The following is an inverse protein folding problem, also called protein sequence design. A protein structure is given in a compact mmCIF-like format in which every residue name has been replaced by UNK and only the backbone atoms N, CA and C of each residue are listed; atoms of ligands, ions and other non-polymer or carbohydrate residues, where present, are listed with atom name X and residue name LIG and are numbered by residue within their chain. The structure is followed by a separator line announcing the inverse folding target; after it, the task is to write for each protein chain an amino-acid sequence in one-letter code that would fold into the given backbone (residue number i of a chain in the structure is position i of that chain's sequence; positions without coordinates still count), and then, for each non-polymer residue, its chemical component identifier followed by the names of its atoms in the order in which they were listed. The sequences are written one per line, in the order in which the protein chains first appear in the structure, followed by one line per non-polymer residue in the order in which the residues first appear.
data_IF_189682094199
#
_entry.id   IF_189682094199
#
_cell.length_a   1.000
_cell.length_b   1.000
_cell.length_c   1.000
_cell.angle_alpha   90.00
_cell.angle_beta   90.00
_cell.angle_gamma   90.00
#
_symmetry.space_group_name_H-M   'P 1'
#
loop_
_entity.id
_entity.type
_entity.pdbx_description
1 polymer ?
#
# COMPACT_ATOMS: atom_id res chain seq x y z
N UNK A 1 18.00 -7.74 -16.18
CA UNK A 1 16.75 -8.01 -16.70
C UNK A 1 16.01 -7.06 -17.20
N UNK A 2 15.25 -5.86 -16.08
CA UNK A 2 14.11 -5.07 -16.99
C UNK A 2 14.68 -4.39 -18.35
N UNK A 3 16.09 -3.84 -18.14
CA UNK A 3 16.53 -2.97 -19.01
C UNK A 3 16.85 -4.14 -20.73
N UNK A 4 17.20 -5.11 -20.47
CA UNK A 4 17.39 -6.23 -21.23
C UNK A 4 15.94 -6.49 -21.99
N UNK A 5 15.30 -6.84 -21.25
CA UNK A 5 13.50 -7.16 -21.84
C UNK A 5 13.42 -6.01 -22.60
N UNK A 6 13.61 -4.73 -22.32
CA UNK A 6 12.96 -3.46 -22.70
C UNK A 6 13.90 -3.51 -24.22
N UNK A 7 14.96 -3.89 -24.32
CA UNK A 7 15.93 -4.04 -25.41
C UNK A 7 15.11 -5.00 -26.48
N UNK A 8 15.25 -6.15 -26.05
CA UNK A 8 14.35 -7.47 -26.89
C UNK A 8 12.95 -7.30 -27.06
N UNK A 9 12.72 -6.10 -27.17
CA UNK A 9 11.26 -5.84 -27.13
C UNK A 9 10.21 -6.47 -26.36
N UNK A 10 10.29 -6.93 -25.45
CA UNK A 10 9.39 -7.80 -24.46
C UNK A 10 8.38 -7.24 -24.15
N UNK A 11 7.27 -7.77 -23.56
CA UNK A 11 5.79 -6.69 -23.28
C UNK A 11 6.49 -6.22 -21.82
N UNK A 12 6.49 -5.04 -21.88
CA UNK A 12 6.80 -4.53 -20.57
C UNK A 12 6.02 -4.39 -19.15
N UNK A 13 4.66 -4.86 -19.94
CA UNK A 13 3.45 -4.71 -18.83
C UNK A 13 2.98 -3.25 -19.04
N UNK A 14 1.35 -2.89 -18.56
CA UNK A 14 0.69 -2.10 -18.77
C UNK A 14 1.13 -1.21 -17.58
N UNK A 15 0.88 -0.21 -17.07
CA UNK A 15 0.57 1.27 -16.32
C UNK A 15 -0.67 1.36 -16.49
N UNK A 16 -0.71 1.76 -15.30
CA UNK A 16 -2.15 2.22 -14.66
C UNK A 16 -1.95 3.78 -14.01
N UNK A 17 -2.12 5.00 -14.94
CA UNK A 17 -2.41 6.43 -14.30
C UNK A 17 -3.48 6.78 -14.32
N UNK A 18 -3.19 7.91 -13.29
CA UNK A 18 -4.14 8.69 -12.80
C UNK A 18 -3.85 10.25 -12.66
N UNK A 19 -5.15 11.20 -13.65
CA UNK A 19 -4.53 12.13 -13.97
C UNK A 19 -5.67 13.27 -12.29
N UNK A 20 -4.61 13.40 -11.85
CA UNK A 20 -5.11 14.41 -10.47
C UNK A 20 -5.33 15.59 -10.74
N UNK A 21 -7.23 16.33 -11.07
CA UNK A 21 -6.90 17.81 -10.66
C UNK A 21 -6.49 18.36 -9.42
N UNK A 22 -5.85 20.06 -10.43
CA UNK A 22 -5.62 20.57 -8.80
C UNK A 22 -6.33 20.41 -7.50
N UNK A 23 -7.67 20.50 -7.77
CA UNK A 23 -8.30 20.77 -6.41
C UNK A 23 -8.30 19.27 -5.52
N UNK A 24 -7.85 18.15 -6.27
CA UNK A 24 -7.67 16.94 -5.49
C UNK A 24 -6.53 16.80 -4.85
N UNK A 25 -5.29 17.82 -5.18
CA UNK A 25 -3.93 17.41 -4.94
C UNK A 25 -3.62 17.69 -3.33
N UNK A 26 -4.50 17.97 -2.81
CA UNK A 26 -4.05 18.04 -0.89
C UNK A 26 -5.15 16.50 -0.26
N UNK A 27 -5.95 15.51 -1.16
CA UNK A 27 -6.98 14.51 -0.54
C UNK A 27 -6.03 13.24 -0.54
N UNK A 28 -4.84 13.19 -1.38
CA UNK A 28 -4.15 11.92 -0.99
C UNK A 28 -2.81 12.49 -0.98
N UNK A 29 -1.99 11.30 -0.37
CA UNK A 29 -0.46 11.71 0.02
C UNK A 29 -0.17 11.04 -1.37
N UNK A 30 1.22 11.70 -1.59
CA UNK A 30 1.66 11.32 -2.74
C UNK A 30 3.82 10.90 -2.40
N UNK A 31 4.48 10.34 -3.58
CA UNK A 31 5.30 9.95 -2.72
C UNK A 31 5.90 10.16 -4.63
N UNK A 32 7.61 10.77 -3.96
CA UNK A 32 8.57 10.90 -5.42
C UNK A 32 8.59 9.41 -5.93
N UNK A 33 9.08 9.19 -7.17
CA UNK A 33 9.88 8.15 -7.73
C UNK A 33 11.40 8.34 -7.55
N UNK A 34 11.90 6.92 -6.18
CA UNK A 34 13.42 7.17 -6.40
C UNK A 34 14.31 7.35 -7.51
N UNK A 35 15.45 7.90 -6.81
CA UNK A 35 16.53 8.20 -7.87
C UNK A 35 17.51 7.90 -7.34
N UNK A 36 18.09 7.78 -6.19
CA UNK A 36 19.10 7.75 -5.52
C UNK A 36 19.34 6.66 -4.41
N UNK A 37 18.97 5.43 -4.63
CA UNK A 37 18.66 4.36 -3.47
C UNK A 37 19.82 4.72 -3.15
N UNK A 38 19.75 4.24 -1.23
CA UNK A 38 20.83 3.93 -0.65
C UNK A 38 20.38 3.34 0.71
N UNK A 39 20.58 1.37 0.88
CA UNK A 39 19.76 0.81 1.72
C UNK A 39 20.21 1.01 2.64
N UNK A 40 21.02 2.10 3.35
CA UNK A 40 20.87 2.45 4.89
C UNK A 40 20.34 3.57 5.16
N UNK A 41 21.59 4.75 4.11
CA UNK A 41 20.74 6.27 4.33
C UNK A 41 19.62 6.80 3.39
N UNK A 42 19.14 6.16 2.69
CA UNK A 42 17.78 6.43 1.91
C UNK A 42 16.89 5.11 0.85
N UNK A 43 16.74 4.03 2.16
CA UNK A 43 15.85 3.22 1.72
C UNK A 43 14.18 3.56 1.37
N UNK A 44 13.60 4.65 1.36
CA UNK A 44 12.44 4.81 1.23
C UNK A 44 12.25 5.71 0.56
N UNK A 45 11.37 5.84 -0.71
CA UNK A 45 10.36 7.05 -1.12
C UNK A 45 10.50 8.12 -0.41
N UNK A 46 10.68 9.04 -0.84
CA UNK A 46 9.97 10.58 -0.01
C UNK A 46 8.83 11.11 -0.54
N UNK A 47 8.12 11.72 0.84
CA UNK A 47 7.09 12.04 0.21
C UNK A 47 6.80 13.78 -0.23
N UNK A 48 5.85 14.06 -1.20
CA UNK A 48 5.86 14.79 -1.50
C UNK A 48 5.14 15.79 -0.51
N UNK A 49 5.41 17.19 -0.06
CA UNK A 49 4.74 18.00 0.26
C UNK A 49 4.06 19.38 -0.42
N UNK A 50 5.03 19.16 -1.10
CA UNK A 50 4.74 20.60 -2.57
C UNK A 50 4.31 20.04 -3.93
N UNK A 51 3.38 19.78 -4.24
CA UNK A 51 2.31 19.69 -5.43
C UNK A 51 2.43 20.40 -6.16
N UNK A 52 2.69 20.98 -7.50
CA UNK A 52 2.40 21.58 -8.39
C UNK A 52 0.94 22.14 -7.97
N UNK A 53 0.77 23.57 -8.76
CA UNK A 53 -0.55 24.48 -9.00
C UNK A 53 -1.25 23.68 -10.16
N UNK A 54 -0.77 22.77 -10.86
CA UNK A 54 -1.52 22.33 -11.93
C UNK A 54 -2.00 20.82 -11.77
N UNK A 55 -2.81 20.46 -12.92
CA UNK A 55 -2.81 18.85 -13.13
C UNK A 55 -1.87 18.27 -13.24
N UNK A 56 -1.67 17.07 -12.69
CA UNK A 56 -0.34 16.14 -12.90
C UNK A 56 -0.63 14.82 -12.91
N UNK A 57 -0.05 13.89 -13.58
CA UNK A 57 -0.30 11.91 -13.80
C UNK A 57 0.37 11.88 -12.23
N UNK A 58 -0.44 10.78 -11.75
CA UNK A 58 -0.05 9.92 -10.17
C UNK A 58 0.22 8.55 -11.20
N UNK A 59 0.89 7.48 -10.98
CA UNK A 59 1.07 6.30 -11.18
C UNK A 59 0.68 5.41 -9.87
N UNK A 60 -0.62 4.75 -10.58
CA UNK A 60 -1.40 3.33 -9.61
C UNK A 60 -0.88 2.15 -9.73
N UNK A 61 -0.27 1.74 -11.00
CA UNK A 61 0.30 0.85 -11.10
C UNK A 61 1.20 0.81 -12.22
N UNK A 62 2.14 -0.10 -11.67
CA UNK A 62 3.47 -0.47 -12.11
C UNK A 62 4.90 0.80 -11.48
N UNK A 63 4.34 0.96 -10.25
CA UNK A 63 5.09 2.14 -9.51
C UNK A 63 6.83 1.12 -9.30
N UNK A 64 7.01 0.12 -9.63
CA UNK A 64 7.94 -0.32 -9.41
C UNK A 64 8.84 -0.13 -10.37
N UNK A 65 8.26 -0.89 -11.99
CA UNK A 65 8.72 -0.38 -13.16
C UNK A 65 9.20 0.97 -12.88
N UNK A 66 8.64 2.09 -12.98
CA UNK A 66 8.83 3.52 -12.65
C UNK A 66 9.96 3.66 -12.21
N UNK A 67 10.45 3.17 -10.89
CA UNK A 67 11.50 3.66 -9.99
C UNK A 67 12.78 2.53 -10.62
N UNK A 68 12.33 1.45 -11.04
CA UNK A 68 13.90 0.75 -11.20
C UNK A 68 14.18 1.54 -12.94
N UNK A 69 13.45 1.87 -13.57
CA UNK A 69 13.79 2.86 -15.00
C UNK A 69 14.76 4.51 -14.53
N UNK A 70 13.72 4.91 -13.56
CA UNK A 70 14.23 6.56 -12.86
C UNK A 70 15.63 6.10 -12.38
N UNK A 71 16.08 5.19 -11.83
CA UNK A 71 17.23 5.08 -11.28
C UNK A 71 17.86 4.18 -12.05
N UNK A 72 17.66 3.37 -13.31
CA UNK A 72 18.72 3.25 -13.73
C UNK A 72 19.31 4.25 -15.11
N UNK A 73 18.27 5.41 -15.50
CA UNK A 73 18.26 6.25 -16.48
C UNK A 73 18.83 7.44 -15.69
N UNK A 74 18.51 8.13 -14.71
CA UNK A 74 18.56 9.19 -13.97
C UNK A 74 19.81 9.05 -12.40
N UNK A 75 19.51 7.77 -12.45
CA UNK A 75 19.95 7.70 -10.47
C UNK A 75 21.22 6.91 -10.21
N UNK A 76 21.26 6.32 -8.87
CA UNK A 76 22.02 5.09 -8.52
C UNK A 76 21.37 4.43 -7.33
N UNK A 77 22.21 3.55 -7.23
CA UNK A 77 21.59 1.98 -6.33
C UNK A 77 22.51 2.16 -5.67
N UNK A 78 22.85 2.06 -4.01
CA UNK A 78 23.70 1.27 -3.61
C UNK A 78 23.21 0.79 -2.20
N UNK A 79 23.85 -0.70 -2.82
CA UNK A 79 24.20 -1.65 -1.48
C UNK A 79 25.37 -2.42 -0.76
N UNK A 80 24.97 -2.89 0.42
CA UNK A 80 25.87 -3.04 1.10
C UNK A 80 26.74 -4.27 0.60
N UNK A 81 27.91 -4.16 0.98
CA UNK A 81 29.20 -5.27 0.33
C UNK A 81 29.11 -6.44 1.72
N UNK A 82 29.12 -7.51 1.08
CA UNK A 82 29.53 -8.88 2.08
C UNK A 82 30.94 -8.28 2.81
N UNK A 83 31.10 -8.99 3.99
CA UNK A 83 31.83 -8.90 5.17
C UNK A 83 32.09 -7.10 5.21
N UNK A 84 31.96 -5.62 4.60
CA UNK A 84 32.04 -4.74 5.41
C UNK A 84 30.90 -4.16 6.56
N UNK A 85 30.87 -3.76 7.46
CA UNK A 85 30.65 -3.20 8.61
C UNK A 85 29.10 -2.37 8.57
N UNK A 86 28.10 -2.61 8.92
CA UNK A 86 26.97 -1.49 8.40
C UNK A 86 27.71 0.06 8.73
N UNK A 87 27.98 0.15 9.76
CA UNK A 87 28.84 1.34 10.17
C UNK A 87 29.59 1.95 9.48
N UNK A 88 29.96 1.09 8.37
CA UNK A 88 31.21 1.97 7.78
C UNK A 88 30.48 2.77 6.56
N UNK A 89 31.15 3.64 5.87
CA UNK A 89 30.60 4.27 4.43
C UNK A 89 31.16 4.14 3.44
N UNK A 90 32.12 2.99 3.11
CA UNK A 90 32.75 2.27 2.32
C UNK A 90 31.70 0.91 1.94
N UNK A 91 31.33 0.75 2.98
CA UNK A 91 30.54 -0.49 2.38
C UNK A 91 29.11 -0.26 1.77
N UNK A 92 28.87 0.79 1.48
CA UNK A 92 27.57 0.88 0.13
C UNK A 92 28.06 1.81 -0.71
N UNK A 93 29.06 1.29 -1.63
CA UNK A 93 29.45 2.24 -2.78
C UNK A 93 28.19 2.57 -3.63
N UNK A 94 28.35 3.76 -4.20
CA UNK A 94 27.23 4.01 -5.16
C UNK A 94 27.57 3.61 -6.35
N UNK A 95 26.25 2.88 -7.42
CA UNK A 95 26.88 2.39 -8.57
C UNK A 95 25.46 3.03 -9.32
N UNK A 96 25.82 3.29 -10.58
CA UNK A 96 25.41 3.07 -11.78
C UNK A 96 25.07 2.48 -12.54
N UNK A 97 24.11 2.56 -13.62
CA UNK A 97 23.89 1.34 -14.23
C UNK A 97 24.40 1.71 -15.90
N UNK A 98 25.47 0.25 -16.30
CA UNK A 98 26.31 0.43 -17.22
C UNK A 98 25.72 -0.85 -18.01
N UNK A 99 26.05 -0.91 -19.28
CA UNK A 99 25.94 -1.39 -20.19
C UNK A 99 26.73 -2.08 -21.16
N UNK A 100 27.43 -3.34 -21.32
CA UNK A 100 28.51 -3.44 -21.85
C UNK A 100 28.54 -3.60 -23.61
N UNK A 101 28.70 -2.76 -24.52
CA UNK A 101 28.53 -2.73 -25.66
C UNK A 101 29.03 -3.51 -26.57
N UNK A 102 29.87 -4.05 -26.30
CA UNK A 102 30.63 -5.61 -26.85
C UNK A 102 30.02 -6.63 -26.39
N UNK A 103 28.97 -7.07 -24.95
CA UNK A 103 28.96 -7.88 -24.58
C UNK A 103 28.40 -9.22 -25.82
N UNK A 104 28.58 -10.45 -25.73
CA UNK A 104 28.01 -11.85 -26.68
C UNK A 104 26.66 -11.94 -25.73
N UNK A 105 25.47 -12.49 -26.31
CA UNK A 105 24.51 -12.91 -25.36
C UNK A 105 24.55 -14.41 -24.94
N UNK A 106 24.37 -14.19 -23.92
CA UNK A 106 24.72 -15.39 -22.79
C UNK A 106 23.63 -16.35 -22.63
N UNK A 107 23.47 -17.29 -23.94
CA UNK A 107 22.60 -18.73 -24.17
C UNK A 107 22.22 -19.10 -23.05
N UNK A 108 23.00 -19.34 -21.86
CA UNK A 108 22.10 -20.19 -20.67
C UNK A 108 20.96 -19.26 -19.64
N UNK A 109 21.24 -17.94 -19.70
CA UNK A 109 19.66 -16.96 -18.79
C UNK A 109 18.71 -15.93 -20.23
N UNK A 110 18.84 -16.36 -21.38
CA UNK A 110 17.98 -15.96 -22.31
C UNK A 110 18.30 -14.43 -22.17
N UNK A 111 19.65 -13.93 -21.51
CA UNK A 111 20.01 -12.51 -21.71
C UNK A 111 20.66 -12.03 -22.53
N UNK A 112 20.38 -11.28 -23.33
CA UNK A 112 20.92 -10.60 -24.68
C UNK A 112 21.97 -9.39 -24.82
N UNK A 113 21.46 -8.54 -23.53
CA UNK A 113 22.55 -7.74 -23.01
C UNK A 113 22.66 -7.46 -21.82
N UNK A 114 24.12 -7.30 -21.96
CA UNK A 114 24.86 -6.88 -20.25
C UNK A 114 24.88 -5.95 -19.44
N UNK A 115 24.08 -5.53 -18.81
CA UNK A 115 23.15 -4.70 -18.21
C UNK A 115 24.06 -4.90 -16.49
N UNK A 116 24.64 -4.16 -16.10
CA UNK A 116 25.24 -4.15 -14.69
C UNK A 116 25.26 -2.80 -13.55
N UNK A 117 24.87 -2.94 -12.91
CA UNK A 117 25.32 -1.33 -11.45
C UNK A 117 26.86 -1.84 -11.24
N UNK A 118 27.33 -0.56 -11.38
CA UNK A 118 28.68 -0.71 -11.48
C UNK A 118 29.15 0.67 -10.82
N UNK A 119 29.88 0.61 -10.08
CA UNK A 119 30.96 1.59 -9.50
C UNK A 119 31.75 2.17 -10.72
N UNK A 120 32.24 3.88 -10.73
CA UNK A 120 32.97 4.39 -12.05
C UNK A 120 34.20 3.58 -11.84
N UNK A 121 35.13 3.46 -10.70
CA UNK A 121 36.24 2.14 -10.76
C UNK A 121 36.41 1.48 -11.45
N UNK A 122 34.99 0.55 -11.04
CA UNK A 122 34.90 -0.81 -11.84
C UNK A 122 34.50 -0.85 -12.80
N UNK A 123 33.63 0.42 -13.68
CA UNK A 123 33.80 0.58 -15.76
C UNK A 123 34.75 1.06 -15.96
N UNK A 124 35.80 1.72 -14.84
CA UNK A 124 36.83 1.75 -15.59
C UNK A 124 38.56 0.81 -15.71
N UNK A 125 38.09 -0.34 -15.00
CA UNK A 125 38.82 -1.41 -15.12
C UNK A 125 38.35 -1.89 -16.38
N UNK A 126 38.75 -1.84 -17.47
CA UNK A 126 38.53 -2.80 -18.70
C UNK A 126 39.14 -3.94 -18.31
N UNK A 127 38.22 -5.04 -18.32
CA UNK A 127 38.35 -6.41 -18.09
C UNK A 127 38.65 -7.11 -20.05
N UNK A 128 39.56 -7.65 -20.18
CA UNK A 128 39.44 -7.40 -21.40
C UNK A 128 38.89 -8.45 -22.72
N UNK A 129 38.06 -6.79 -23.60
CA UNK A 129 37.04 -7.42 -24.01
C UNK A 129 35.92 -6.95 -23.68
N UNK A 130 35.95 -6.09 -22.80
CA UNK A 130 34.39 -5.39 -22.31
C UNK A 130 34.46 -3.95 -22.54
N UNK A 131 33.60 -2.63 -23.03
CA UNK A 131 33.29 -1.62 -23.20
C UNK A 131 31.96 -1.20 -22.77
N UNK A 132 32.35 -1.08 -21.38
CA UNK A 132 31.14 -0.44 -20.93
C UNK A 132 30.39 1.10 -20.55
N UNK A 133 29.57 1.21 -20.87
CA UNK A 133 29.02 2.57 -21.09
C UNK A 133 27.67 3.13 -20.03
N UNK A 134 28.16 3.79 -19.90
CA UNK A 134 26.95 4.73 -18.41
C UNK A 134 25.99 4.96 -19.35
N UNK A 135 24.89 4.29 -18.81
CA UNK A 135 23.59 4.42 -19.64
C UNK A 135 22.58 5.64 -19.49
N UNK A 136 22.81 6.39 -18.68
CA UNK A 136 22.22 7.62 -17.75
C UNK A 136 22.77 8.98 -18.54
N UNK A 137 23.74 8.36 -19.84
CA UNK A 137 24.21 9.37 -20.34
C UNK A 137 23.15 9.83 -21.06
N UNK A 138 22.92 8.86 -21.85
CA UNK A 138 21.74 9.15 -22.65
C UNK A 138 20.47 9.95 -22.58
N UNK A 139 20.31 9.93 -21.55
CA UNK A 139 19.73 11.36 -20.73
C UNK A 139 20.03 12.85 -20.72
N UNK A 140 21.44 12.81 -21.27
CA UNK A 140 22.35 14.04 -20.71
C UNK A 140 22.57 14.89 -22.02
N UNK A 141 22.71 13.45 -23.05
CA UNK A 141 23.71 13.88 -24.40
C UNK A 141 22.54 13.54 -25.88
N UNK A 142 23.17 14.29 -26.88
CA UNK A 142 22.38 14.09 -28.22
C UNK A 142 22.93 12.29 -28.57
N UNK A 143 21.77 11.33 -29.47
CA UNK A 143 22.22 10.54 -30.49
C UNK A 143 23.94 10.45 -30.88
N UNK A 144 24.10 11.45 -31.84
CA UNK A 144 25.25 11.95 -32.40
C UNK A 144 26.49 11.90 -31.92
N UNK A 145 26.50 12.37 -30.98
CA UNK A 145 27.55 12.79 -30.00
C UNK A 145 27.87 11.91 -29.39
N UNK A 146 27.06 10.78 -28.26
CA UNK A 146 27.52 9.60 -28.10
C UNK A 146 27.81 8.40 -29.35
N UNK A 147 27.47 8.32 -30.05
CA UNK A 147 28.06 7.73 -31.58
C UNK A 147 29.29 8.24 -31.97
N UNK A 148 29.46 8.88 -32.15
CA UNK A 148 30.83 9.67 -32.75
C UNK A 148 32.14 9.51 -31.36
N UNK A 149 31.76 9.57 -30.25
CA UNK A 149 33.07 9.21 -29.22
C UNK A 149 32.94 7.79 -29.40
N UNK A 150 32.46 6.99 -29.32
CA UNK A 150 32.49 5.30 -29.67
C UNK A 150 32.92 4.96 -31.24
N UNK A 151 32.73 5.90 -32.06
CA UNK A 151 33.54 5.82 -33.35
C UNK A 151 35.38 6.30 -33.70
N UNK A 152 35.44 7.52 -32.65
CA UNK A 152 36.72 7.93 -32.78
C UNK A 152 38.09 7.36 -31.37
N UNK A 153 36.92 6.27 -30.56
CA UNK A 153 37.80 5.54 -29.27
C UNK A 153 39.07 5.06 -29.90
N UNK A 154 39.89 4.61 -30.20
CA UNK A 154 41.55 4.76 -30.75
C UNK A 154 41.46 2.92 -30.54
N UNK A 155 40.88 2.59 -29.01
CA UNK A 155 40.72 1.45 -27.86
C UNK A 155 40.36 0.00 -28.69
N UNK A 156 39.33 0.36 -29.67
CA UNK A 156 38.56 -0.35 -30.34
C UNK A 156 38.75 -0.78 -31.78
N UNK A 157 38.74 -1.81 -31.86
CA UNK A 157 38.86 -2.10 -33.72
C UNK A 157 37.92 -1.90 -34.62
N UNK A 158 38.17 -2.03 -36.01
CA UNK A 158 37.13 -1.40 -36.61
C UNK A 158 35.67 -2.14 -36.67
N UNK A 159 35.67 -3.49 -36.16
CA UNK A 159 34.66 -4.54 -36.32
C UNK A 159 34.17 -4.12 -34.26
N UNK A 160 35.01 -4.34 -33.51
CA UNK A 160 34.07 -3.69 -32.15
C UNK A 160 33.75 -2.50 -32.28
N UNK A 161 34.03 -1.11 -33.00
CA UNK A 161 33.56 0.07 -33.28
C UNK A 161 31.93 -0.15 -34.21
N UNK A 162 31.76 -0.92 -34.57
CA UNK A 162 30.80 -1.11 -35.49
C UNK A 162 29.59 -1.91 -34.44
N UNK A 163 29.80 -2.97 -34.17
CA UNK A 163 29.35 -3.47 -32.72
C UNK A 163 28.81 -2.75 -31.59
N UNK A 164 29.48 -2.14 -31.20
CA UNK A 164 29.29 -1.07 -29.80
C UNK A 164 28.39 0.18 -30.45
N UNK A 165 28.16 0.67 -31.70
CA UNK A 165 27.69 1.91 -32.74
C UNK A 165 26.09 1.26 -32.66
N UNK A 166 25.74 0.15 -32.98
CA UNK A 166 24.92 -0.50 -33.63
C UNK A 166 23.94 -0.77 -32.01
N UNK A 167 24.71 -1.58 -31.00
CA UNK A 167 23.82 -1.83 -29.39
C UNK A 167 23.95 -0.61 -28.56
N UNK A 168 24.44 0.45 -28.99
CA UNK A 168 24.09 2.11 -28.42
C UNK A 168 23.32 2.51 -29.00
N UNK A 169 23.05 2.71 -30.25
CA UNK A 169 21.67 3.04 -31.27
C UNK A 169 20.25 2.88 -30.64
N UNK A 170 20.54 1.42 -30.59
CA UNK A 170 19.71 0.34 -30.08
C UNK A 170 19.21 0.80 -28.86
N UNK A 171 19.95 0.71 -27.58
CA UNK A 171 19.54 1.22 -26.59
C UNK A 171 19.03 2.83 -26.60
N UNK A 172 19.37 3.95 -27.29
CA UNK A 172 19.04 4.92 -27.56
C UNK A 172 17.34 5.33 -28.08
N UNK A 173 17.83 4.43 -29.15
CA UNK A 173 16.23 4.66 -30.03
C UNK A 173 15.32 4.03 -29.10
N UNK A 174 15.71 2.82 -27.88
CA UNK A 174 14.89 2.09 -27.51
C UNK A 174 14.14 2.78 -26.46
N UNK A 175 14.77 3.78 -26.03
CA UNK A 175 14.40 4.44 -24.71
C UNK A 175 13.80 6.13 -25.38
N UNK A 176 14.10 6.24 -26.48
CA UNK A 176 13.67 8.39 -26.82
C UNK A 176 12.61 7.72 -27.99
N UNK A 177 12.54 6.83 -29.15
CA UNK A 177 11.74 7.13 -30.42
C UNK A 177 10.38 5.96 -30.16
N UNK A 178 10.87 4.67 -29.58
CA UNK A 178 9.96 3.60 -29.18
C UNK A 178 8.55 3.75 -28.10
N UNK A 179 7.33 3.58 -28.70
CA UNK A 179 6.53 3.98 -27.79
C UNK A 179 6.54 2.23 -27.02
N UNK A 180 7.20 1.59 -26.26
CA UNK A 180 7.09 0.21 -25.40
C UNK A 180 6.25 0.26 -24.93
N UNK A 181 6.01 1.93 -23.79
CA UNK A 181 4.97 1.99 -22.67
C UNK A 181 3.64 1.74 -22.90
N UNK A 182 2.60 0.77 -22.59
CA UNK A 182 1.39 0.35 -22.41
C UNK A 182 1.02 0.93 -21.29
N UNK A 183 -0.04 1.94 -21.61
CA UNK A 183 -0.66 2.88 -20.07
C UNK A 183 -2.32 2.98 -20.55
N UNK A 184 -2.77 2.57 -19.45
CA UNK A 184 -3.87 3.06 -19.26
C UNK A 184 -4.15 4.91 -18.11
N UNK A 185 -4.89 5.44 -18.90
CA UNK A 185 -5.19 6.62 -18.05
C UNK A 185 -6.27 6.54 -17.22
N UNK A 186 -6.89 6.95 -16.18
CA UNK A 186 -7.54 7.86 -15.55
C UNK A 186 -8.36 8.79 -14.99
N UNK A 187 -8.94 9.43 -15.62
CA UNK A 187 -9.35 11.09 -15.29
C UNK A 187 -10.28 10.99 -14.52
N UNK A 188 -11.21 10.24 -14.13
CA UNK A 188 -12.17 10.33 -13.21
C UNK A 188 -11.80 10.48 -12.02
N UNK A 189 -12.14 11.33 -10.92
CA UNK A 189 -11.34 11.48 -9.30
C UNK A 189 -12.05 10.60 -8.40
N UNK A 190 -13.07 9.96 -9.04
CA UNK A 190 -13.77 9.04 -8.01
C UNK A 190 -12.71 7.31 -7.68
N UNK A 191 -11.80 7.67 -6.06
CA UNK A 191 -11.13 6.31 -5.89
C UNK A 191 -11.73 5.47 -5.89
N UNK A 192 -13.47 5.39 -5.41
CA UNK A 192 -13.98 3.95 -5.47
C UNK A 192 -13.85 3.71 -7.45
N UNK A 193 -13.96 4.21 -7.87
CA UNK A 193 -14.07 3.68 -9.77
C UNK A 193 -12.26 3.55 -9.59
N UNK A 194 -11.52 4.03 -9.22
CA UNK A 194 -9.92 3.91 -9.57
C UNK A 194 -9.83 2.54 -8.99
N UNK A 195 -9.79 2.40 -7.75
CA UNK A 195 -9.67 1.15 -6.94
C UNK A 195 -10.16 0.02 -7.85
N UNK A 196 -11.11 -0.12 -7.94
CA UNK A 196 -12.24 -1.05 -8.59
C UNK A 196 -11.67 -1.88 -10.28
N UNK A 197 -10.79 -0.35 -10.87
CA UNK A 197 -10.38 -0.40 -12.03
C UNK A 197 -8.53 -1.10 -11.69
N UNK A 198 -8.00 -0.91 -10.28
CA UNK A 198 -6.96 -1.39 -10.23
C UNK A 198 -6.88 -3.27 -9.80
N UNK A 199 -8.06 -3.24 -9.06
CA UNK A 199 -8.15 -4.96 -8.75
C UNK A 199 -8.59 -5.65 -10.22
N UNK A 200 -9.40 -4.90 -10.91
CA UNK A 200 -9.27 -5.59 -12.27
C UNK A 200 -8.30 -5.95 -13.37
N UNK A 201 -7.62 -5.00 -13.34
CA UNK A 201 -6.48 -4.61 -13.61
C UNK A 201 -5.11 -5.65 -13.14
N UNK A 202 -5.11 -6.05 -11.70
CA UNK A 202 -4.50 -7.17 -11.54
C UNK A 202 -5.11 -8.32 -10.85
N UNK A 203 -5.97 -8.67 -11.30
CA UNK A 203 -7.20 -9.78 -10.75
C UNK A 203 -6.48 -11.36 -11.69
N UNK A 204 -5.60 -11.27 -12.86
CA UNK A 204 -5.04 -11.93 -13.28
C UNK A 204 -4.17 -13.00 -12.18
N UNK A 205 -3.50 -12.04 -11.23
CA UNK A 205 -2.31 -12.45 -10.07
C UNK A 205 -3.42 -12.50 -8.97
N UNK A 206 -2.51 -12.58 -7.69
CA UNK A 206 -3.06 -12.64 -6.16
C UNK A 206 -4.32 -11.48 -5.78
N UNK A 207 -4.96 -12.36 -5.58
CA UNK A 207 -6.44 -11.28 -5.04
C UNK A 207 -6.40 -10.15 -4.31
N UNK A 208 -6.10 -9.34 -4.24
CA UNK A 208 -6.45 -8.40 -3.46
C UNK A 208 -7.65 -7.55 -3.06
N UNK A 209 -8.46 -7.75 -2.11
CA UNK A 209 -9.74 -7.67 -1.61
C UNK A 209 -9.96 -6.01 -1.97
N UNK A 210 -10.85 -5.98 -2.15
CA UNK A 210 -11.45 -4.01 -2.22
C UNK A 210 -11.18 -3.62 -0.56
N UNK A 211 -11.50 -4.28 0.46
CA UNK A 211 -11.37 -4.41 1.70
C UNK A 211 -9.75 -4.23 2.45
N UNK A 212 -8.76 -4.97 1.97
CA UNK A 212 -7.47 -4.84 2.07
C UNK A 212 -6.89 -3.09 1.77
N UNK A 213 -7.40 -3.09 0.40
CA UNK A 213 -7.01 -1.76 -0.40
C UNK A 213 -7.46 -0.64 0.29
N UNK A 214 -8.94 -0.79 0.95
CA UNK A 214 -9.35 0.48 1.47
C UNK A 214 -8.84 0.56 3.12
N UNK A 215 -8.49 -0.92 3.73
CA UNK A 215 -7.52 -0.69 4.99
C UNK A 215 -6.36 0.50 4.62
N UNK A 216 -5.94 -0.24 3.90
CA UNK A 216 -4.23 -0.26 3.34
C UNK A 216 -4.14 1.97 3.06
N UNK A 217 -4.68 2.39 2.50
CA UNK A 217 -5.42 3.85 2.17
C UNK A 217 -5.57 4.37 3.26
N UNK A 218 -6.54 4.03 4.52
CA UNK A 218 -7.11 4.53 5.66
C UNK A 218 -5.73 4.13 6.79
N UNK A 219 -5.30 3.30 7.03
CA UNK A 219 -4.10 3.47 7.86
C UNK A 219 -2.86 4.17 7.43
N UNK A 220 -2.46 4.45 6.22
CA UNK A 220 -1.19 5.33 5.39
C UNK A 220 -1.98 7.03 5.87
N UNK A 221 -3.49 7.27 6.17
CA UNK A 221 -3.61 8.61 6.65
C UNK A 221 -3.44 9.13 8.18
N UNK A 222 -2.92 8.00 8.82
CA UNK A 222 -2.65 8.52 10.49
C UNK A 222 -1.24 9.30 10.55
N UNK A 223 -1.34 10.11 11.49
CA UNK A 223 -0.34 10.84 11.64
C UNK A 223 0.65 10.53 12.65
N UNK A 224 0.23 10.45 13.46
CA UNK A 224 1.17 9.83 14.89
C UNK A 224 1.41 8.61 15.34
N UNK A 225 0.12 7.48 15.34
CA UNK A 225 0.22 6.11 15.51
C UNK A 225 0.39 4.93 14.20
N UNK A 226 1.22 4.12 14.40
CA UNK A 226 1.13 3.29 13.12
C UNK A 226 -0.15 1.94 13.37
N UNK A 227 -1.07 3.11 12.66
CA UNK A 227 -2.52 2.25 12.42
C UNK A 227 -2.31 0.69 12.02
N UNK A 228 -1.79 0.41 11.06
CA UNK A 228 -1.08 -0.93 10.86
C UNK A 228 -1.16 -1.81 12.11
N UNK A 229 0.28 -1.44 12.79
CA UNK A 229 0.22 -2.58 14.52
C UNK A 229 -0.77 -2.18 14.92
N UNK A 230 -1.12 -1.47 15.12
CA UNK A 230 -1.86 -0.82 16.63
C UNK A 230 -3.33 -1.49 16.23
N UNK A 231 -3.80 -1.84 15.09
CA UNK A 231 -4.63 -2.76 14.35
C UNK A 231 -4.78 -4.24 14.48
N UNK A 232 -3.42 -4.52 13.89
CA UNK A 232 -3.11 -5.47 14.53
C UNK A 232 -3.17 -6.65 15.71
N UNK A 233 -2.12 -5.67 16.68
CA UNK A 233 -2.11 -5.91 17.98
C UNK A 233 -3.65 -5.88 18.56
N UNK A 234 -4.54 -4.98 18.73
CA UNK A 234 -6.00 -4.84 18.84
C UNK A 234 -6.56 -6.27 18.43
N UNK A 235 -6.83 -6.68 17.36
CA UNK A 235 -7.02 -7.79 16.54
C UNK A 235 -6.62 -8.85 17.43
N UNK A 236 -5.25 -9.10 17.64
CA UNK A 236 -4.66 -10.09 18.56
C UNK A 236 -4.68 -10.19 19.86
N UNK A 237 -4.82 -9.21 20.66
CA UNK A 237 -6.03 -9.07 21.97
C UNK A 237 -7.22 -9.73 22.28
N UNK A 238 -7.73 -9.09 20.98
CA UNK A 238 -9.58 -9.55 21.22
C UNK A 238 -9.61 -10.72 21.08
N UNK A 239 -8.60 -11.86 20.99
CA UNK A 239 -8.58 -13.05 19.96
C UNK A 239 -8.41 -13.92 20.73
N UNK A 240 -7.56 -13.17 22.01
CA UNK A 240 -7.20 -13.97 23.36
C UNK A 240 -8.06 -14.04 24.77
N UNK A 241 -8.81 -13.27 24.75
CA UNK A 241 -9.98 -13.12 25.34
C UNK A 241 -11.01 -14.00 25.67
N UNK A 242 -11.61 -14.61 26.63
CA UNK A 242 -11.85 -16.08 27.03
C UNK A 242 -11.08 -17.27 26.38
N UNK A 243 -12.38 -18.11 25.43
CA UNK A 243 -11.74 -19.39 24.93
C UNK A 243 -11.60 -18.42 23.04
N UNK A 244 -11.44 -17.23 22.99
CA UNK A 244 -10.45 -16.59 21.77
C UNK A 244 -11.97 -16.56 20.88
N UNK A 245 -12.14 -15.57 20.11
CA UNK A 245 -12.95 -15.37 18.77
C UNK A 245 -12.16 -15.13 17.43
N UNK A 246 -13.21 -15.05 16.73
CA UNK A 246 -12.67 -14.94 15.07
C UNK A 246 -12.86 -13.38 14.39
N UNK A 247 -12.12 -12.44 15.20
CA UNK A 247 -12.24 -11.47 14.72
C UNK A 247 -11.16 -10.52 13.64
N UNK A 248 -11.51 -10.03 12.61
CA UNK A 248 -11.15 -9.38 11.68
C UNK A 248 -10.74 -8.06 11.87
N UNK A 249 -9.40 -7.61 10.78
CA UNK A 249 -9.58 -6.31 10.41
C UNK A 249 -10.14 -5.32 10.26
N UNK A 250 -10.98 -6.04 9.36
CA UNK A 250 -12.32 -5.63 8.88
C UNK A 250 -13.39 -4.80 9.62
N UNK A 251 -13.85 -5.86 10.94
CA UNK A 251 -14.27 -5.50 12.41
C UNK A 251 -14.07 -4.69 12.97
N UNK A 252 -12.68 -4.41 13.02
CA UNK A 252 -12.15 -2.84 14.09
C UNK A 252 -12.01 -2.09 13.43
N UNK A 253 -12.33 -2.04 12.20
CA UNK A 253 -12.55 -0.63 11.26
C UNK A 253 -13.75 -0.33 11.58
N UNK A 254 -15.09 -1.29 10.97
CA UNK A 254 -15.84 -1.33 11.25
C UNK A 254 -16.11 -0.37 12.56
N UNK A 255 -15.51 -0.96 13.65
CA UNK A 255 -15.84 -0.41 15.24
C UNK A 255 -15.63 0.99 15.12
N UNK A 256 -14.44 1.18 14.20
CA UNK A 256 -13.48 2.41 14.49
C UNK A 256 -14.80 4.04 13.94
N UNK A 257 -15.50 3.32 12.76
CA UNK A 257 -16.28 4.28 12.17
C UNK A 257 -17.52 4.35 12.99
N UNK A 258 -18.01 3.41 13.64
CA UNK A 258 -19.20 3.60 14.18
C UNK A 258 -19.27 4.44 15.39
N UNK A 259 -18.30 3.68 16.38
CA UNK A 259 -18.08 4.35 17.61
C UNK A 259 -17.69 5.72 17.66
N UNK A 260 -16.69 6.00 16.44
CA UNK A 260 -16.41 7.93 16.03
C UNK A 260 -17.52 8.52 15.34
N UNK A 261 -19.18 7.91 14.96
CA UNK A 261 -20.15 8.85 14.36
C UNK A 261 -19.74 8.99 13.28
N UNK A 262 -18.90 8.14 12.50
CA UNK A 262 -18.05 8.70 11.09
C UNK A 262 -19.52 7.52 10.14
N UNK A 263 -20.20 9.00 9.13
CA UNK A 263 -20.33 8.65 8.15
C UNK A 263 -21.36 7.07 7.72
N UNK A 264 -21.75 6.34 7.19
CA UNK A 264 -22.23 4.78 7.30
C UNK A 264 -21.24 3.76 7.98
N UNK A 265 -21.86 2.65 8.48
CA UNK A 265 -20.84 1.86 9.20
C UNK A 265 -20.33 0.68 8.07
N UNK A 266 -20.37 1.18 6.68
CA UNK A 266 -19.66 0.54 5.26
C UNK A 266 -18.62 0.87 4.84
N UNK A 267 -17.75 -0.10 4.31
CA UNK A 267 -16.63 -0.13 3.32
C UNK A 267 -16.69 1.18 2.46
N UNK A 268 -16.88 2.00 2.78
CA UNK A 268 -17.04 3.10 1.41
C UNK A 268 -16.11 3.94 1.79
N UNK A 269 -15.54 4.49 0.39
CA UNK A 269 -14.19 5.46 0.40
C UNK A 269 -14.32 6.60 1.06
N UNK A 270 -15.94 7.15 1.06
CA UNK A 270 -16.08 8.72 1.71
C UNK A 270 -15.54 8.63 3.34
N UNK A 271 -15.97 7.09 3.74
CA UNK A 271 -15.22 7.52 5.01
C UNK A 271 -14.31 6.65 5.34
N UNK A 272 -13.29 7.06 4.63
CA UNK A 272 -12.04 6.67 5.26
C UNK A 272 -11.17 8.05 4.39
N UNK A 273 -11.78 8.84 4.34
CA UNK A 273 -11.22 10.07 3.99
C UNK A 273 -10.05 10.80 5.02
N UNK A 274 -8.92 11.69 5.11
CA UNK A 274 -7.85 11.82 6.00
C UNK A 274 -8.61 12.66 6.94
N UNK A 275 -9.43 13.96 6.99
CA UNK A 275 -10.27 14.25 8.55
C UNK A 275 -10.89 13.01 9.10
N UNK A 276 -11.52 12.11 8.80
CA UNK A 276 -12.57 11.10 9.38
C UNK A 276 -11.47 10.29 10.06
N UNK A 277 -10.15 9.91 9.37
CA UNK A 277 -8.90 9.16 9.97
C UNK A 277 -8.39 9.82 11.24
N UNK A 278 -8.16 11.33 10.95
CA UNK A 278 -7.39 11.89 12.02
C UNK A 278 -8.66 11.67 13.15
N UNK A 279 -10.08 11.62 12.92
CA UNK A 279 -10.86 12.02 14.54
C UNK A 279 -10.88 10.55 14.65
N UNK A 280 -10.53 9.83 14.15
CA UNK A 280 -10.48 7.98 14.30
C UNK A 280 -8.84 7.78 15.62
N UNK A 281 -8.24 8.45 14.75
CA UNK A 281 -6.87 8.22 15.22
C UNK A 281 -6.82 9.15 17.03
N UNK A 282 -7.42 10.02 16.44
CA UNK A 282 -7.36 11.18 18.43
C UNK A 282 -8.37 10.25 19.28
N UNK A 283 -9.50 9.53 18.66
CA UNK A 283 -10.47 8.35 19.29
C UNK A 283 -10.35 6.61 19.75
N UNK A 284 -9.04 6.21 19.51
CA UNK A 284 -8.45 5.27 18.93
C UNK A 284 -8.09 4.60 20.46
N UNK A 285 -7.52 5.36 21.30
CA UNK A 285 -7.52 4.72 22.98
C UNK A 285 -8.80 4.29 23.17
N UNK A 286 -9.60 5.05 23.50
CA UNK A 286 -11.71 4.88 23.49
C UNK A 286 -11.61 3.98 23.02
N UNK A 287 -11.85 3.55 21.54
CA UNK A 287 -12.56 3.09 20.85
C UNK A 287 -12.02 1.63 21.18
N UNK A 288 -10.42 1.27 21.43
CA UNK A 288 -9.82 -0.34 21.87
C UNK A 288 -10.35 -0.61 23.39
N UNK A 289 -10.69 0.31 24.27
CA UNK A 289 -10.98 -0.14 25.47
C UNK A 289 -12.62 -0.05 25.62
N UNK A 290 -13.62 0.10 24.55
CA UNK A 290 -14.88 0.29 24.56
C UNK A 290 -14.71 -1.47 23.62
N UNK A 291 -13.60 -1.92 23.06
CA UNK A 291 -13.97 -3.13 22.41
C UNK A 291 -13.21 -4.26 23.38
N UNK A 292 -12.57 -3.89 23.69
CA UNK A 292 -12.11 -5.12 24.93
C UNK A 292 -12.62 -5.11 25.86
N UNK A 293 -13.89 -4.45 26.15
CA UNK A 293 -14.39 -4.46 27.24
C UNK A 293 -15.82 -5.35 26.59
N UNK A 294 -16.15 -4.82 25.95
CA UNK A 294 -17.36 -5.86 24.36
C UNK A 294 -16.94 -7.12 24.88
N UNK A 295 -15.27 -7.69 24.29
CA UNK A 295 -15.50 -8.76 24.33
C UNK A 295 -15.16 -9.95 25.46
N UNK A 296 -14.70 -9.02 26.87
CA UNK A 296 -14.98 -9.16 27.74
C UNK A 296 -16.33 -9.71 28.29
N UNK A 297 -17.31 -8.97 28.09
CA UNK A 297 -18.85 -8.98 28.07
C UNK A 297 -19.26 -9.94 27.90
N UNK A 298 -18.95 -10.62 26.26
CA UNK A 298 -19.45 -11.78 25.82
C UNK A 298 -18.89 -12.74 25.75
N UNK A 299 -17.62 -12.87 26.46
CA UNK A 299 -16.91 -14.26 27.22
C UNK A 299 -17.74 -14.31 28.20
N UNK A 300 -18.24 -13.50 29.20
CA UNK A 300 -19.10 -13.60 30.34
C UNK A 300 -20.00 -14.13 30.10
N UNK A 301 -20.93 -13.89 29.07
CA UNK A 301 -21.80 -14.72 28.48
C UNK A 301 -21.84 -15.94 27.89
N UNK A 302 -20.52 -16.50 27.89
CA UNK A 302 -20.11 -17.95 27.33
C UNK A 302 -20.03 -17.84 25.73
N UNK A 303 -20.18 -16.39 25.12
CA UNK A 303 -20.04 -16.49 23.71
C UNK A 303 -17.79 -16.89 23.39
N UNK A 304 -17.84 -17.37 22.33
CA UNK A 304 -16.49 -17.26 21.80
C UNK A 304 -16.82 -17.67 20.28
N UNK A 305 -15.56 -18.05 19.32
CA UNK A 305 -15.48 -18.18 18.02
C UNK A 305 -16.03 -19.00 17.60
N UNK A 306 -16.19 -20.00 18.35
CA UNK A 306 -17.25 -21.27 17.50
C UNK A 306 -19.27 -21.26 17.89
N UNK A 307 -19.26 -19.86 18.70
CA UNK A 307 -20.91 -19.86 18.80
C UNK A 307 -21.04 -18.89 18.73
N UNK A 308 -20.23 -17.92 18.47
CA UNK A 308 -20.52 -15.71 17.47
C UNK A 308 -20.88 -16.40 16.01
N UNK A 309 -21.78 -16.91 15.80
CA UNK A 309 -21.72 -17.07 14.41
C UNK A 309 -21.67 -15.75 13.46
N UNK A 310 -22.39 -14.32 13.67
CA UNK A 310 -22.11 -13.35 13.24
C UNK A 310 -21.28 -12.23 14.33
N UNK A 311 -20.27 -11.89 13.67
CA UNK A 311 -19.41 -11.10 14.39
C UNK A 311 -19.50 -9.79 14.22
N UNK A 312 -20.19 -9.31 13.01
CA UNK A 312 -20.64 -8.11 12.95
C UNK A 312 -22.02 -7.93 14.33
N UNK A 313 -22.27 -8.77 15.05
CA UNK A 313 -23.04 -8.08 15.93
C UNK A 313 -22.41 -7.50 17.45
N UNK A 314 -21.27 -7.81 17.28
CA UNK A 314 -20.07 -6.89 18.26
C UNK A 314 -20.28 -5.59 18.25
N UNK A 315 -20.96 -5.27 16.67
CA UNK A 315 -20.62 -3.20 16.49
C UNK A 315 -21.70 -2.61 17.84
N UNK A 316 -22.99 -2.89 17.72
CA UNK A 316 -24.04 -2.33 18.32
C UNK A 316 -23.69 -2.45 19.71
N UNK A 317 -22.48 -3.77 20.10
CA UNK A 317 -22.69 -3.75 21.58
C UNK A 317 -21.35 -2.70 22.04
N UNK A 318 -20.55 -2.58 21.70
CA UNK A 318 -19.33 -2.07 21.28
C UNK A 318 -19.59 -0.68 21.18
N UNK A 319 -20.81 -0.20 20.48
CA UNK A 319 -21.15 0.97 20.44
C UNK A 319 -22.15 2.07 21.92
N UNK A 320 -22.89 0.80 22.57
CA UNK A 320 -23.39 1.17 23.33
C UNK A 320 -23.02 1.05 24.68
N UNK A 321 -21.67 0.80 24.74
CA UNK A 321 -20.69 0.64 25.75
C UNK A 321 -19.84 2.13 25.53
N UNK A 322 -19.26 1.96 24.90
CA UNK A 322 -18.74 3.64 24.26
C UNK A 322 -19.19 5.21 24.69
N UNK A 323 -20.46 4.58 23.97
CA UNK A 323 -21.25 6.03 24.30
C UNK A 323 -21.74 6.36 25.74
N UNK A 324 -22.25 4.95 26.20
CA UNK A 324 -22.08 5.10 27.59
C UNK A 324 -20.84 5.36 28.37
N UNK A 325 -19.84 5.36 27.74
CA UNK A 325 -18.91 5.57 28.47
C UNK A 325 -18.48 4.91 30.03
N UNK A 326 -18.98 3.55 29.64
CA UNK A 326 -18.61 1.99 30.20
C UNK A 326 -17.57 1.43 30.14
N UNK A 327 -16.95 1.41 31.44
CA UNK A 327 -15.83 0.74 32.08
C UNK A 327 -15.63 -0.82 32.35
N UNK A 328 -14.34 -1.31 33.18
CA UNK A 328 -14.40 -2.93 33.60
C UNK A 328 -15.33 -2.97 34.21
N UNK A 329 -15.60 -1.80 35.66
CA UNK A 329 -16.58 -1.77 36.42
C UNK A 329 -18.29 -2.48 36.29
N UNK A 330 -18.68 -1.84 34.55
CA UNK A 330 -19.81 -2.43 34.24
C UNK A 330 -20.11 -3.95 34.27
N UNK A 331 -18.54 -4.86 33.98
CA UNK A 331 -18.95 -6.22 34.40
C UNK A 331 -19.55 -7.18 35.41
N UNK A 332 -18.79 -6.30 36.75
CA UNK A 332 -18.90 -7.13 37.34
C UNK A 332 -19.95 -6.39 38.67
N UNK A 333 -20.52 -4.92 38.50
CA UNK A 333 -21.47 -4.01 39.70
C UNK A 333 -22.88 -4.66 39.45
N UNK A 334 -23.87 -4.76 40.24
CA UNK A 334 -25.04 -5.41 40.37
C UNK A 334 -25.56 -4.35 39.84
N UNK A 335 -25.57 -3.03 39.71
CA UNK A 335 -26.52 -2.27 39.50
C UNK A 335 -26.69 -2.43 37.72
N UNK A 336 -25.85 -2.65 37.19
CA UNK A 336 -25.32 -3.01 35.98
C UNK A 336 -26.46 -4.38 35.25
N UNK A 337 -26.84 -5.33 36.15
CA UNK A 337 -27.06 -6.90 35.93
C UNK A 337 -28.07 -6.98 35.34
N UNK A 338 -29.49 -6.55 35.49
CA UNK A 338 -30.42 -6.31 34.25
C UNK A 338 -29.98 -5.43 32.96
N UNK A 339 -29.15 -4.43 32.93
CA UNK A 339 -28.56 -4.01 31.62
C UNK A 339 -27.90 -5.13 30.63
N UNK A 340 -26.99 -5.44 31.73
CA UNK A 340 -25.98 -6.84 30.97
C UNK A 340 -27.16 -7.81 30.74
N UNK A 341 -27.90 -8.80 31.35
CA UNK A 341 -28.39 -9.29 30.67
C UNK A 341 -29.93 -9.15 29.71
N UNK A 342 -30.64 -7.99 29.11
CA UNK A 342 -30.99 -7.17 28.72
C UNK A 342 -29.92 -7.16 26.89
N UNK A 343 -29.00 -7.29 26.84
CA UNK A 343 -27.80 -7.23 25.98
C UNK A 343 -27.55 -8.90 25.48
N UNK A 344 -27.29 -9.35 26.62
CA UNK A 344 -27.41 -10.84 26.03
C UNK A 344 -28.69 -11.43 25.85
N UNK A 345 -29.78 -11.20 25.88
CA UNK A 345 -31.04 -11.73 25.84
C UNK A 345 -31.11 -11.10 24.18
N UNK A 346 -30.90 -9.76 23.98
CA UNK A 346 -30.77 -9.16 22.34
C UNK A 346 -29.90 -10.13 21.68
N UNK A 347 -28.67 -10.08 22.06
CA UNK A 347 -27.67 -11.00 21.12
C UNK A 347 -28.22 -12.36 20.79
N UNK A 348 -28.75 -12.88 22.26
CA UNK A 348 -29.40 -14.26 21.84
C UNK A 348 -30.41 -14.52 20.86
N UNK A 349 -31.03 -13.39 21.02
CA UNK A 349 -32.48 -13.50 19.71
C UNK A 349 -32.18 -13.15 18.47
N UNK A 350 -30.81 -12.33 18.79
CA UNK A 350 -30.43 -11.54 17.14
C UNK A 350 -29.69 -12.63 16.19
N UNK A 351 -29.16 -13.27 16.94
CA UNK A 351 -28.14 -14.63 16.43
C UNK A 351 -29.19 -15.71 15.75
N UNK A 352 -30.26 -16.00 17.02
CA UNK A 352 -31.26 -17.25 16.44
C UNK A 352 -32.22 -17.14 15.22
N UNK A 353 -32.11 -15.87 14.72
CA UNK A 353 -33.36 -15.44 13.43
C UNK A 353 -32.66 -15.86 12.39
N UNK A 354 -33.51 -17.52 12.01
CA UNK A 354 -33.22 -17.80 10.80
C UNK A 354 -32.83 -17.52 9.70
N UNK A 355 -33.55 -16.07 9.69
CA UNK A 355 -33.24 -15.50 8.07
C UNK A 355 -32.30 -14.65 7.78
N UNK A 356 -30.64 -14.93 9.00
CA UNK A 356 -29.63 -13.85 9.23
C UNK A 356 -30.19 -12.62 9.36
N UNK A 357 -30.18 -11.63 10.13
CA UNK A 357 -30.35 -10.02 10.10
C UNK A 357 -29.15 -10.14 10.14
N UNK A 358 -27.85 -10.50 9.82
CA UNK A 358 -26.35 -10.23 9.95
C UNK A 358 -26.09 -10.38 8.37
N UNK A 359 -27.00 -10.73 7.29
CA UNK A 359 -26.29 -10.58 6.45
C UNK A 359 -26.58 -9.73 5.25
N UNK A 360 -27.23 -9.62 4.41
CA UNK A 360 -27.47 -8.62 3.13
C UNK A 360 -28.06 -7.18 4.04
N UNK A 361 -27.36 -6.06 3.57
CA UNK A 361 -28.18 -4.89 4.64
C UNK A 361 -27.32 -4.41 5.75
N UNK A 362 -26.50 -5.77 5.99
CA UNK A 362 -25.57 -5.36 7.04
C UNK A 362 -25.64 -3.43 7.43
N UNK A 363 -24.51 -3.21 6.81
CA UNK A 363 -24.24 -1.57 6.88
C UNK A 363 -25.28 -0.59 6.98
N UNK A 364 -26.61 -0.99 6.37
CA UNK A 364 -27.81 -0.12 6.35
C UNK A 364 -28.43 -0.28 8.07
N UNK A 365 -28.59 -1.47 8.47
CA UNK A 365 -28.89 -2.28 10.11
C UNK A 365 -28.52 -1.50 11.10
N UNK A 366 -26.93 -1.40 10.95
CA UNK A 366 -25.61 -1.16 11.74
C UNK A 366 -25.82 -0.18 12.09
N UNK A 367 -26.08 0.89 10.91
CA UNK A 367 -26.58 2.27 10.56
C UNK A 367 -27.80 2.96 11.51
N UNK A 368 -29.08 2.36 11.02
CA UNK A 368 -30.01 2.29 12.32
C UNK A 368 -29.79 1.99 13.60
N UNK A 369 -29.11 0.80 14.19
CA UNK A 369 -29.02 -0.04 15.52
C UNK A 369 -28.17 1.30 16.10
N UNK A 370 -27.31 2.33 15.47
CA UNK A 370 -26.07 2.58 16.23
C UNK A 370 -27.10 4.49 16.02
N UNK A 371 -28.35 4.39 15.24
CA UNK A 371 -29.15 5.68 15.67
C UNK A 371 -30.14 6.12 17.00
N UNK A 372 -30.40 4.67 16.94
CA UNK A 372 -31.25 3.81 17.94
C UNK A 372 -30.73 4.12 19.44
N UNK A 373 -29.23 3.60 19.39
CA UNK A 373 -28.73 3.55 20.46
C UNK A 373 -27.88 5.12 21.08
N UNK A 374 -28.11 6.05 19.92
CA UNK A 374 -27.64 7.12 20.38
C UNK A 374 -28.54 8.18 20.39
N UNK A 375 -30.17 7.05 20.33
CA UNK A 375 -31.12 8.65 20.55
C UNK A 375 -31.98 7.33 21.94
N UNK A 376 -31.81 6.60 22.72
CA UNK A 376 -32.42 6.02 23.52
C UNK A 376 -31.48 5.19 24.65
N UNK A 377 -29.79 4.94 23.92
CA UNK A 377 -29.22 4.35 24.78
C UNK A 377 -28.32 5.25 26.17
N UNK A 378 -28.72 6.25 26.51
CA UNK A 378 -28.18 6.95 27.67
C UNK A 378 -28.37 6.39 28.98
N UNK A 379 -29.35 5.36 29.43
CA UNK A 379 -30.18 4.92 31.12
C UNK A 379 -29.88 3.34 30.81
N UNK A 380 -29.82 2.87 29.70
CA UNK A 380 -29.83 1.41 29.28
C UNK A 380 -29.72 0.95 27.78
N UNK A 381 -30.01 -0.51 27.52
CA UNK A 381 -29.85 -1.30 26.24
C UNK A 381 -31.25 -0.90 25.28
N UNK A 382 -31.34 -0.54 24.60
CA UNK A 382 -32.72 -0.20 23.81
C UNK A 382 -32.99 -1.37 23.42
N UNK A 383 -33.78 -1.94 24.23
CA UNK A 383 -34.56 -3.27 23.22
C UNK A 383 -36.00 -3.26 22.72
N UNK A 384 -37.23 -2.17 22.98
CA UNK A 384 -38.03 -2.20 22.31
C UNK A 384 -38.00 -1.43 20.43
N UNK A 385 -36.49 -0.70 19.96
CA UNK A 385 -36.27 -0.26 18.61
C UNK A 385 -35.55 -1.25 18.39
N UNK A 386 -34.62 -2.35 18.48
CA UNK A 386 -33.82 -2.94 18.27
C UNK A 386 -33.83 -4.90 17.43
#
# INVERSE_FOLDING_TARGET
MLFDSLLQEYPFGTFLFWKIKSENRGKYQFYKFMQYYHERDNPHCESITNLPEREFVAVLDGQQRITALNIGLRGSYAWKLNGKWWSNNDAFPVRKLYLNLLAEPKLETESKYDFQFLTEDKASQEQQGDYWFRVGRIMEEEEDSLIDEVADDTSLSPEQKKQARSTLRHLYRTIHDKDKISFYEESDQSLERVLNIFIRMNSGGTTLSYSDLLLSIAVAQWGTLNARDEIHFLVDEMKRIGDGFNVSKDLVLKAGLMLSDIGSVGFKVENFIKDNMAVLEQNWKSIREALLLTMQLLASFGFNGQNLRATSAILPIAYYLYHRNLTMSYLTRSEYAEDRENIRNWLIRSLLKASGIWGSGLDTLLTAIRSDIKQFGNDGFPLEKN
#
